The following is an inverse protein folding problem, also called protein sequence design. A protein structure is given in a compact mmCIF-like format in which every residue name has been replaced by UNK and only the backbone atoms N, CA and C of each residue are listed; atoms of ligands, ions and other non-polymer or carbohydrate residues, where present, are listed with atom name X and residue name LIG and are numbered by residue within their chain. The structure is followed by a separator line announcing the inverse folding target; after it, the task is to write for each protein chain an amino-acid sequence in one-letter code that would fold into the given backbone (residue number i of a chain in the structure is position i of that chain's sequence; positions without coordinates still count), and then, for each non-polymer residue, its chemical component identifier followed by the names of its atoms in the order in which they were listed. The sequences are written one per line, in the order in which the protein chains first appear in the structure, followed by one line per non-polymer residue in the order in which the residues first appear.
data_IF_578080868834
#
_entry.id   IF_578080868834
#
_cell.length_a   1.000
_cell.length_b   1.000
_cell.length_c   1.000
_cell.angle_alpha   90.00
_cell.angle_beta   90.00
_cell.angle_gamma   90.00
#
_symmetry.space_group_name_H-M   'P 1'
#
loop_
_entity.id
_entity.type
_entity.pdbx_description
1 polymer ?
#
# COMPACT_ATOMS: atom_id res chain seq x y z
N UNK A 1 18.74 -8.20 24.25
CA UNK A 1 17.53 -7.77 23.54
C UNK A 1 16.83 -8.13 22.57
N UNK A 2 15.26 -8.72 22.49
CA UNK A 2 14.71 -9.51 21.57
C UNK A 2 14.62 -8.67 20.37
N UNK A 3 14.78 -8.66 19.41
CA UNK A 3 14.50 -7.94 18.25
C UNK A 3 12.80 -7.96 17.53
N UNK A 4 12.31 -7.30 16.85
CA UNK A 4 11.09 -6.93 16.64
C UNK A 4 11.12 -6.47 15.25
N UNK A 5 9.92 -6.31 14.71
CA UNK A 5 9.53 -6.09 13.43
C UNK A 5 8.43 -5.01 13.04
N UNK A 6 8.60 -4.07 12.85
CA UNK A 6 6.94 -2.92 12.46
C UNK A 6 7.19 -3.14 11.13
N UNK A 7 5.98 -3.34 10.84
CA UNK A 7 5.06 -3.05 8.98
C UNK A 7 4.52 -1.25 9.16
N UNK A 8 5.42 -0.80 8.66
CA UNK A 8 4.46 0.35 8.84
C UNK A 8 3.99 1.77 8.11
N UNK A 9 2.80 1.96 7.96
CA UNK A 9 2.56 3.09 6.81
C UNK A 9 2.79 4.17 6.71
N UNK A 10 3.62 4.92 5.86
CA UNK A 10 4.23 6.37 5.73
C UNK A 10 2.88 7.45 5.16
N UNK A 11 1.95 6.96 5.05
CA UNK A 11 0.81 7.98 4.67
C UNK A 11 1.28 8.15 2.74
N UNK A 12 0.07 8.93 2.61
CA UNK A 12 0.15 9.20 1.10
C UNK A 12 0.89 9.92 0.46
N UNK A 13 1.54 11.03 1.18
CA UNK A 13 2.69 11.53 0.66
C UNK A 13 3.68 12.24 1.63
N UNK A 14 2.50 13.71 2.50
CA UNK A 14 2.91 14.60 3.22
C UNK A 14 3.32 13.76 4.32
N UNK A 15 4.61 14.26 5.52
CA UNK A 15 5.34 13.99 6.33
C UNK A 15 4.27 14.25 7.56
N UNK A 16 3.78 15.34 7.26
CA UNK A 16 2.47 15.54 8.42
C UNK A 16 1.56 14.78 8.52
N UNK A 17 1.02 14.05 7.61
CA UNK A 17 0.01 12.33 7.33
C UNK A 17 0.70 11.12 7.92
N UNK A 18 1.74 11.34 8.51
CA UNK A 18 2.86 10.13 9.20
C UNK A 18 2.35 9.68 10.84
N UNK A 19 1.73 8.95 11.31
CA UNK A 19 1.35 8.63 12.54
C UNK A 19 2.34 9.16 13.47
N UNK A 20 1.93 9.43 14.94
CA UNK A 20 2.67 9.35 15.63
C UNK A 20 3.11 8.10 16.20
N UNK A 21 2.69 7.25 15.95
CA UNK A 21 3.14 6.07 16.43
C UNK A 21 4.52 5.25 15.37
N UNK A 22 4.23 5.33 13.83
CA UNK A 22 4.74 5.28 12.87
C UNK A 22 6.29 6.02 13.31
N UNK A 23 5.90 7.48 13.83
CA UNK A 23 7.32 8.19 14.12
C UNK A 23 8.08 7.78 14.95
N UNK A 24 7.57 7.34 15.99
CA UNK A 24 8.22 6.60 17.71
C UNK A 24 8.82 5.23 17.41
N UNK A 25 8.35 4.08 16.22
CA UNK A 25 8.94 3.03 15.67
C UNK A 25 10.06 3.53 15.10
N UNK A 26 9.91 4.50 13.48
CA UNK A 26 11.18 4.65 13.21
C UNK A 26 12.10 5.34 13.75
N UNK A 27 12.23 6.23 14.70
CA UNK A 27 13.15 7.10 15.85
C UNK A 27 13.66 5.70 16.66
N UNK A 28 13.20 4.40 17.19
CA UNK A 28 13.67 3.20 17.82
C UNK A 28 14.81 2.86 16.73
N UNK A 29 14.07 2.71 15.53
CA UNK A 29 14.71 1.53 14.94
C UNK A 29 16.65 1.27 14.27
N UNK A 30 16.49 0.13 14.55
CA UNK A 30 18.00 0.21 13.89
C UNK A 30 17.84 -0.07 12.40
N UNK A 31 17.05 -0.91 11.72
CA UNK A 31 16.84 -0.82 10.50
C UNK A 31 15.91 -0.69 9.92
N UNK A 32 15.93 0.10 8.56
CA UNK A 32 14.96 0.01 7.83
C UNK A 32 14.74 -0.36 6.62
N UNK A 33 13.22 -1.37 5.96
CA UNK A 33 13.73 -2.17 4.75
C UNK A 33 12.64 -1.66 4.23
N UNK A 34 12.48 -1.37 2.42
CA UNK A 34 11.60 -1.14 1.95
C UNK A 34 11.82 -0.68 0.34
N UNK A 35 10.89 -0.63 -0.03
CA UNK A 35 11.26 -0.39 -2.05
C UNK A 35 12.15 1.09 -2.21
N UNK A 36 12.79 1.20 -3.08
CA UNK A 36 13.62 2.19 -2.77
C UNK A 36 13.12 3.35 -2.84
N UNK A 37 11.86 4.02 -3.37
CA UNK A 37 11.35 5.58 -3.05
C UNK A 37 10.75 5.38 -1.41
N UNK A 38 10.33 4.83 -0.95
CA UNK A 38 9.66 4.57 0.14
C UNK A 38 11.06 4.72 1.29
N UNK A 39 12.01 4.14 1.66
CA UNK A 39 13.12 4.51 2.11
C UNK A 39 14.04 5.60 2.15
N UNK A 40 13.68 5.86 0.88
CA UNK A 40 14.57 7.59 0.57
C UNK A 40 13.38 8.81 0.90
N UNK A 41 12.74 8.17 1.87
CA UNK A 41 11.83 8.99 2.82
C UNK A 41 11.94 9.51 3.88
N UNK A 42 13.21 8.39 4.84
CA UNK A 42 13.86 8.09 6.06
C UNK A 42 14.91 9.00 6.10
N UNK A 43 15.20 9.71 6.56
CA UNK A 43 16.19 10.82 6.85
C UNK A 43 17.41 9.57 7.65
N UNK A 44 18.80 9.54 6.68
CA UNK A 44 19.44 8.86 7.27
C UNK A 44 20.27 9.09 8.78
N UNK A 45 20.38 8.59 9.77
CA UNK A 45 20.72 8.75 11.08
C UNK A 45 22.12 7.72 11.86
N UNK A 46 22.66 8.08 12.47
CA UNK A 46 23.73 7.05 13.46
C UNK A 46 23.29 6.17 13.81
N UNK A 47 23.39 4.82 13.57
CA UNK A 47 22.87 3.93 14.34
C UNK A 47 21.45 3.03 13.54
N UNK A 48 21.29 3.73 12.29
CA UNK A 48 20.20 2.97 11.52
C UNK A 48 20.97 2.78 9.63
N UNK A 49 20.81 1.52 9.47
CA UNK A 49 20.83 1.11 8.08
C UNK A 49 19.65 0.83 7.46
N UNK A 50 19.90 1.60 6.01
CA UNK A 50 18.78 1.23 5.41
C UNK A 50 18.94 0.61 3.71
N UNK A 51 17.92 -0.70 4.21
CA UNK A 51 17.66 -1.36 2.80
C UNK A 51 16.95 -1.29 2.38
N UNK A 52 17.52 -0.74 0.79
CA UNK A 52 16.32 -0.33 -0.04
C UNK A 52 16.80 -1.07 -1.40
N UNK A 53 15.48 -1.93 -1.66
CA UNK A 53 15.34 -2.68 -2.48
C UNK A 53 14.55 -2.23 -3.65
N UNK A 54 14.19 -3.09 -4.94
CA UNK A 54 13.24 -2.77 -6.12
C UNK A 54 12.05 -3.41 -5.99
N UNK A 55 10.80 -3.23 -6.15
CA UNK A 55 9.27 -3.66 -6.16
C UNK A 55 8.80 -4.79 -6.65
N UNK A 56 10.36 -5.59 -7.52
CA UNK A 56 9.68 -6.81 -7.57
C UNK A 56 10.09 -8.01 -6.31
N UNK A 57 11.07 -7.98 -5.42
CA UNK A 57 11.28 -8.86 -4.51
C UNK A 57 10.47 -8.35 -3.00
N UNK A 58 9.47 -8.58 -3.21
CA UNK A 58 8.23 -8.00 -2.07
C UNK A 58 8.83 -9.45 -0.92
N UNK A 59 8.72 -10.79 -1.48
CA UNK A 59 8.93 -11.75 -0.48
C UNK A 59 10.40 -11.86 0.07
N UNK A 60 11.53 -11.97 -0.57
CA UNK A 60 12.85 -11.66 -0.16
C UNK A 60 12.55 -10.34 0.89
N UNK A 61 12.55 -9.24 0.33
CA UNK A 61 12.60 -8.23 1.21
C UNK A 61 11.62 -8.31 3.05
N UNK A 62 10.79 -9.31 2.55
CA UNK A 62 10.05 -9.82 4.11
C UNK A 62 10.65 -10.96 4.68
N UNK A 63 11.14 -11.59 3.61
CA UNK A 63 12.20 -12.40 4.35
C UNK A 63 13.52 -12.37 5.20
N UNK A 64 13.90 -11.07 4.11
CA UNK A 64 15.58 -9.85 4.85
C UNK A 64 15.23 -9.85 6.06
N UNK A 65 14.11 -9.03 6.42
CA UNK A 65 13.36 -8.06 7.28
C UNK A 65 13.01 -9.15 8.58
N UNK A 66 12.27 -10.24 8.31
CA UNK A 66 12.26 -11.30 9.57
C UNK A 66 13.71 -11.89 9.81
N UNK A 67 14.30 -12.17 8.74
CA UNK A 67 15.99 -12.31 9.44
C UNK A 67 16.70 -11.65 10.58
N UNK A 68 16.30 -9.75 10.10
CA UNK A 68 17.44 -8.79 10.79
C UNK A 68 16.66 -8.46 12.33
N UNK A 69 15.56 -8.90 12.24
CA UNK A 69 14.66 -8.79 13.12
C UNK A 69 15.13 -10.22 14.11
N UNK A 70 14.98 -11.26 13.90
CA UNK A 70 14.92 -12.62 14.76
C UNK A 70 16.92 -12.58 15.24
N UNK A 71 17.79 -11.94 14.26
CA UNK A 71 19.06 -11.31 14.95
C UNK A 71 19.34 -10.25 15.74
N UNK A 72 18.07 -9.75 16.29
CA UNK A 72 18.06 -8.89 17.39
C UNK A 72 17.61 -7.14 16.92
N UNK A 73 17.55 -7.28 15.78
CA UNK A 73 17.35 -5.42 15.20
C UNK A 73 15.95 -5.37 15.46
N UNK A 74 15.66 -3.77 15.59
CA UNK A 74 14.49 -3.36 15.51
C UNK A 74 14.90 -2.78 14.27
N UNK A 75 13.52 -3.77 13.40
CA UNK A 75 13.27 -3.60 12.30
C UNK A 75 12.30 -2.85 11.34
N UNK A 76 11.62 -2.04 10.86
CA UNK A 76 10.63 -1.32 10.03
C UNK A 76 10.65 -1.34 8.98
N UNK A 77 10.02 -2.16 8.95
CA UNK A 77 9.56 -2.19 6.75
C UNK A 77 8.17 -0.97 6.84
N UNK A 78 9.21 -0.29 5.27
CA UNK A 78 8.41 1.15 5.40
C UNK A 78 7.44 0.74 4.26
N UNK A 79 6.06 1.27 4.23
CA UNK A 79 4.99 1.02 2.79
C UNK A 79 4.46 2.49 2.88
N UNK A 80 4.28 2.58 1.58
CA UNK A 80 3.28 3.88 1.48
C UNK A 80 1.63 3.50 1.39
N UNK A 81 1.29 4.82 1.95
CA UNK A 81 -0.08 4.78 2.25
C UNK A 81 -0.38 3.62 3.74
N UNK A 82 -0.79 2.98 3.73
CA UNK A 82 -1.49 1.79 4.52
C UNK A 82 -1.02 0.25 4.41
N UNK A 83 -0.31 -0.18 5.37
CA UNK A 83 1.45 -1.48 4.92
C UNK A 83 -0.20 -2.70 4.64
N UNK A 84 -1.51 -3.00 5.24
CA UNK A 84 -2.46 -3.54 5.41
C UNK A 84 -3.35 -3.07 3.77
N UNK A 85 -3.43 -2.21 3.24
CA UNK A 85 -3.81 -2.09 1.72
C UNK A 85 -3.06 -2.04 0.75
N UNK A 86 -2.98 -3.22 0.18
CA UNK A 86 -2.33 -3.95 -0.94
C UNK A 86 -1.27 -3.62 -1.01
N UNK A 87 -0.88 -4.02 0.00
CA UNK A 87 0.82 -3.52 0.59
C UNK A 87 1.63 -4.26 1.40
N UNK A 88 2.68 -4.06 1.75
CA UNK A 88 3.89 -5.07 2.36
C UNK A 88 3.39 -5.81 3.80
N UNK A 89 2.74 -5.73 4.49
CA UNK A 89 2.27 -6.71 5.40
C UNK A 89 1.72 -7.99 4.80
N UNK A 90 0.97 -8.56 4.33
CA UNK A 90 0.50 -9.27 3.26
C UNK A 90 1.70 -10.50 3.38
N UNK A 91 3.19 -9.01 2.79
CA UNK A 91 3.87 -10.57 2.21
C UNK A 91 4.80 -10.74 2.95
N UNK A 92 4.99 -9.99 4.47
CA UNK A 92 5.47 -10.64 5.34
C UNK A 92 4.93 -11.46 6.33
N UNK A 93 3.79 -11.58 5.77
CA UNK A 93 2.89 -12.93 6.77
C UNK A 93 3.07 -14.13 6.07
N UNK A 94 3.52 -14.14 4.69
CA UNK A 94 3.60 -15.17 4.00
C UNK A 94 4.76 -15.73 3.70
N UNK A 95 5.58 -14.76 3.99
CA UNK A 95 7.10 -14.65 4.28
C UNK A 95 7.19 -15.86 5.52
N UNK A 96 6.53 -15.01 6.53
CA UNK A 96 6.43 -15.85 8.14
C UNK A 96 5.84 -17.13 8.15
N UNK A 97 4.96 -17.12 7.36
CA UNK A 97 4.28 -18.95 7.14
C UNK A 97 5.32 -19.73 6.66
N UNK A 98 5.98 -19.54 5.53
CA UNK A 98 7.23 -20.20 4.47
C UNK A 98 7.87 -20.04 6.16
N UNK A 99 8.34 -19.71 7.04
CA UNK A 99 9.74 -19.70 7.99
C UNK A 99 9.25 -19.46 9.44
N UNK A 100 8.40 -21.11 9.81
CA UNK A 100 8.16 -21.06 10.91
C UNK A 100 9.01 -20.69 12.41
N UNK A 101 10.31 -20.73 12.65
CA UNK A 101 11.31 -20.84 13.38
C UNK A 101 11.23 -18.88 13.85
N UNK A 102 10.43 -18.02 12.93
CA UNK A 102 10.40 -16.89 13.04
C UNK A 102 8.86 -16.42 13.78
N UNK A 103 8.14 -17.70 14.23
CA UNK A 103 6.78 -17.22 14.63
C UNK A 103 6.48 -16.68 16.13
N UNK A 104 7.70 -16.32 16.97
CA UNK A 104 7.63 -16.17 18.13
C UNK A 104 8.25 -14.69 18.27
N UNK A 105 8.80 -14.02 16.96
CA UNK A 105 9.22 -13.06 16.84
C UNK A 105 7.92 -11.64 17.36
N UNK A 106 8.08 -10.24 17.98
CA UNK A 106 7.52 -9.42 18.17
C UNK A 106 6.84 -8.70 17.10
N UNK A 107 5.97 -8.58 16.14
CA UNK A 107 5.33 -8.56 14.99
C UNK A 107 4.38 -7.51 14.91
N UNK A 108 4.47 -6.14 14.59
CA UNK A 108 3.27 -4.86 15.02
C UNK A 108 3.23 -4.61 13.22
N UNK A 109 1.89 -4.14 13.06
CA UNK A 109 1.60 -3.88 11.76
C UNK A 109 0.78 -2.10 12.62
N UNK A 110 1.62 -1.27 12.24
CA UNK A 110 0.86 0.43 12.30
C UNK A 110 0.39 1.29 10.98
N UNK A 111 -0.59 1.32 11.25
CA UNK A 111 -1.42 1.94 10.16
C UNK A 111 -0.94 3.17 9.55
N UNK A 112 -1.25 3.56 8.31
CA UNK A 112 -0.79 4.78 7.60
C UNK A 112 -2.25 5.15 6.60
N UNK A 113 -2.56 6.60 6.55
CA UNK A 113 -3.23 7.09 5.67
C UNK A 113 -2.91 6.84 4.01
N UNK A 114 -3.88 5.71 4.10
CA UNK A 114 -3.88 4.83 2.45
C UNK A 114 -4.49 6.16 1.49
N UNK A 115 -4.24 5.94 -0.06
CA UNK A 115 -4.15 6.51 -0.90
C UNK A 115 -5.61 7.12 -1.42
N UNK A 116 -6.55 5.81 -0.94
CA UNK A 116 -7.90 6.27 -1.65
C UNK A 116 -8.60 7.10 -0.47
N UNK A 117 -8.37 7.38 0.73
CA UNK A 117 -8.70 8.26 2.11
C UNK A 117 -8.14 9.57 1.53
N UNK A 118 -6.87 9.75 1.64
CA UNK A 118 -6.50 11.04 0.78
C UNK A 118 -6.95 11.54 -0.22
N UNK A 119 -7.43 11.17 -1.04
CA UNK A 119 -7.68 10.99 -2.26
C UNK A 119 -9.64 11.83 -2.25
N UNK A 120 -9.95 11.00 -1.58
CA UNK A 120 -11.21 10.82 -1.04
C UNK A 120 -11.32 12.61 -0.32
N UNK A 121 -10.95 12.82 0.62
CA UNK A 121 -10.62 14.10 1.44
C UNK A 121 -10.27 14.85 0.12
N UNK A 122 -9.75 14.91 -0.64
CA UNK A 122 -9.74 16.06 -1.44
C UNK A 122 -10.54 16.26 -2.63
N UNK A 123 -11.66 15.18 -2.98
CA UNK A 123 -12.38 15.27 -3.47
C UNK A 123 -13.65 15.57 -3.37
N UNK A 124 -14.16 16.23 -2.47
CA UNK A 124 -15.41 16.20 -1.53
C UNK A 124 -15.69 15.32 -0.66
N UNK A 125 -15.16 13.91 -0.34
CA UNK A 125 -15.25 12.90 0.17
C UNK A 125 -16.62 12.10 -0.24
N UNK A 126 -15.86 11.18 -1.64
CA UNK A 126 -17.02 10.55 -1.92
C UNK A 126 -17.19 9.25 -1.61
N UNK A 127 -16.88 8.93 -0.27
CA UNK A 127 -16.46 7.51 0.10
C UNK A 127 -17.28 7.81 1.19
N UNK A 128 -18.52 8.33 1.40
CA UNK A 128 -19.01 9.18 2.32
C UNK A 128 -20.39 7.85 2.64
N UNK A 129 -20.62 6.64 1.35
CA UNK A 129 -21.53 5.73 1.40
C UNK A 129 -20.76 4.45 1.07
N UNK A 130 -21.15 2.99 1.16
CA UNK A 130 -20.99 2.20 1.01
C UNK A 130 -20.01 2.20 -0.13
N UNK A 131 -18.39 1.64 -0.04
CA UNK A 131 -17.92 1.85 -0.69
C UNK A 131 -17.05 0.41 -0.63
N UNK A 132 -16.33 -0.25 -1.79
CA UNK A 132 -15.15 -1.03 -1.96
C UNK A 132 -13.54 -0.76 -2.84
N UNK A 133 -12.64 -1.12 -2.19
CA UNK A 133 -11.45 -0.74 -3.11
C UNK A 133 -11.22 -2.36 -3.64
N UNK A 134 -10.57 -2.04 -4.94
CA UNK A 134 -10.23 -2.82 -5.82
C UNK A 134 -9.01 -2.80 -6.54
N UNK A 135 -8.35 -3.51 -6.08
CA UNK A 135 -6.54 -3.78 -7.07
C UNK A 135 -7.11 -4.72 -8.41
N UNK A 136 -6.28 -3.56 -9.63
CA UNK A 136 -6.64 -3.89 -10.51
C UNK A 136 -5.44 -4.76 -11.00
N UNK A 137 -4.39 -5.03 -10.22
CA UNK A 137 -3.16 -5.89 -10.40
C UNK A 137 -4.06 -7.24 -10.88
N UNK A 138 -3.41 -7.87 -11.82
CA UNK A 138 -3.40 -9.46 -11.75
C UNK A 138 -2.80 -10.42 -11.56
N UNK A 139 -1.17 -9.71 -10.81
CA UNK A 139 -0.53 -10.36 -10.50
C UNK A 139 -0.61 -11.63 -9.72
N UNK A 140 -1.46 -11.25 -8.48
CA UNK A 140 -2.05 -12.56 -7.49
C UNK A 140 -3.04 -12.99 -7.54
N UNK A 141 -4.28 -12.50 -8.66
CA UNK A 141 -4.96 -13.32 -8.77
C UNK A 141 -5.60 -12.82 -10.30
N UNK A 142 -6.16 -13.90 -10.94
CA UNK A 142 -6.60 -13.75 -12.44
C UNK A 142 -7.64 -12.64 -12.67
N UNK A 143 -7.64 -12.07 -13.65
CA UNK A 143 -7.95 -11.19 -14.69
C UNK A 143 -9.94 -11.04 -15.02
N UNK A 144 -10.36 -12.22 -15.10
CA UNK A 144 -11.68 -12.31 -14.66
C UNK A 144 -12.28 -12.21 -13.36
N UNK A 145 -11.68 -12.74 -12.53
CA UNK A 145 -12.13 -12.95 -10.93
C UNK A 145 -12.32 -10.95 -10.71
N UNK A 146 -11.19 -10.21 -11.11
CA UNK A 146 -11.35 -8.61 -11.02
C UNK A 146 -12.51 -8.28 -12.12
N UNK A 147 -12.51 -8.59 -13.43
CA UNK A 147 -13.81 -8.51 -14.40
C UNK A 147 -14.88 -8.24 -13.33
N UNK A 148 -15.29 -9.87 -12.40
CA UNK A 148 -16.61 -9.98 -12.31
C UNK A 148 -16.74 -8.95 -10.46
N UNK A 149 -16.07 -8.80 -9.85
CA UNK A 149 -15.47 -7.78 -8.70
C UNK A 149 -16.10 -6.40 -9.72
N UNK A 150 -15.77 -5.97 -10.54
CA UNK A 150 -16.13 -4.76 -11.05
C UNK A 150 -17.61 -4.50 -11.17
N UNK A 151 -17.79 -5.71 -11.89
CA UNK A 151 -19.61 -6.19 -12.30
C UNK A 151 -20.14 -5.59 -11.12
N UNK A 152 -19.96 -6.99 -10.01
CA UNK A 152 -20.74 -6.85 -8.89
C UNK A 152 -20.98 -5.86 -8.10
N UNK A 153 -19.88 -4.83 -8.18
CA UNK A 153 -19.91 -3.87 -6.96
C UNK A 153 -20.72 -2.36 -7.70
N UNK A 154 -20.52 -2.83 -9.07
CA UNK A 154 -21.13 -1.42 -9.87
C UNK A 154 -22.68 -1.85 -10.01
N UNK A 155 -23.06 -3.00 -9.68
CA UNK A 155 -24.73 -3.57 -9.78
C UNK A 155 -24.95 -2.74 -8.61
N UNK A 156 -24.50 -3.47 -7.50
CA UNK A 156 -24.19 -3.08 -6.09
C UNK A 156 -24.40 -1.36 -5.86
N UNK A 157 -23.62 -0.68 -6.50
CA UNK A 157 -24.01 0.56 -6.32
C UNK A 157 -23.05 1.07 -5.17
N UNK A 158 -22.15 0.42 -5.44
CA UNK A 158 -20.89 0.74 -4.34
C UNK A 158 -19.68 2.18 -5.13
N UNK A 159 -19.54 3.07 -4.04
CA UNK A 159 -18.04 3.98 -4.24
C UNK A 159 -17.14 3.19 -4.45
N UNK A 160 -15.99 2.62 -5.59
CA UNK A 160 -15.20 2.32 -5.80
C UNK A 160 -13.66 2.84 -5.84
N UNK A 161 -12.89 2.56 -5.33
CA UNK A 161 -11.13 3.15 -5.53
C UNK A 161 -10.14 1.84 -5.69
N UNK A 162 -9.55 2.52 -7.04
CA UNK A 162 -9.16 1.83 -7.76
C UNK A 162 -7.94 1.90 -7.48
N UNK A 163 -7.22 0.30 -7.10
CA UNK A 163 -5.41 0.74 -6.79
C UNK A 163 -4.90 0.03 -8.17
N UNK A 164 -3.48 0.23 -8.50
CA UNK A 164 -2.74 -0.35 -9.43
C UNK A 164 -3.28 -0.44 -10.82
N UNK A 165 -4.02 0.67 -11.51
CA UNK A 165 -4.83 1.23 -12.39
C UNK A 165 -3.75 0.56 -13.73
N UNK A 166 -2.50 1.09 -13.94
CA UNK A 166 -1.30 0.64 -14.76
C UNK A 166 -0.19 0.05 -14.29
N UNK A 167 0.46 -0.24 -15.24
CA UNK A 167 2.00 -0.57 -15.42
C UNK A 167 2.62 -1.23 -16.90
N UNK A 168 3.47 -0.79 -17.33
CA UNK A 168 4.34 -1.08 -18.01
C UNK A 168 3.98 -2.62 -19.15
N UNK A 169 3.91 -2.87 -17.87
CA UNK A 169 3.68 -4.94 -18.24
C UNK A 169 2.04 -4.96 -18.39
N UNK A 170 0.88 -3.96 -18.16
CA UNK A 170 -0.22 -4.10 -17.70
C UNK A 170 -0.73 -3.08 -17.95
N UNK A 171 -0.89 -2.10 -19.67
CA UNK A 171 -0.98 -1.52 -20.37
C UNK A 171 -2.68 -1.14 -20.34
N UNK A 172 -3.45 -2.47 -20.69
CA UNK A 172 -4.44 -2.43 -21.40
C UNK A 172 -5.32 -2.92 -20.03
N UNK A 173 -5.39 -3.05 -19.26
CA UNK A 173 -6.51 -2.88 -18.03
C UNK A 173 -7.25 -2.48 -17.45
N UNK A 174 -6.38 -1.53 -17.28
CA UNK A 174 -7.50 -0.04 -16.87
C UNK A 174 -8.79 0.46 -18.10
N UNK A 175 -8.37 0.27 -19.34
CA UNK A 175 -9.50 0.51 -20.53
C UNK A 175 -10.31 -0.49 -20.23
N UNK A 176 -10.32 -1.60 -20.09
CA UNK A 176 -11.36 -2.74 -19.68
C UNK A 176 -11.70 -2.63 -18.99
N UNK A 177 -11.00 -2.04 -17.70
CA UNK A 177 -12.40 -1.70 -16.15
C UNK A 177 -13.30 -0.76 -17.19
N UNK A 178 -12.52 0.37 -17.44
CA UNK A 178 -13.28 1.78 -18.29
C UNK A 178 -14.66 1.13 -19.00
N UNK A 179 -14.37 -0.14 -19.63
CA UNK A 179 -15.51 -0.17 -20.33
C UNK A 179 -16.62 -1.09 -19.84
N UNK A 180 -16.12 -1.92 -18.71
CA UNK A 180 -17.10 -2.29 -17.92
C UNK A 180 -17.99 -1.59 -16.97
N UNK A 181 -16.99 -0.49 -16.34
CA UNK A 181 -17.84 0.47 -15.76
C UNK A 181 -19.09 1.32 -16.19
N UNK A 182 -18.42 1.92 -18.02
CA UNK A 182 -19.77 2.48 -18.73
C UNK A 182 -20.82 1.17 -19.13
N UNK A 183 -20.74 0.01 -19.34
CA UNK A 183 -21.68 -0.68 -19.39
C UNK A 183 -22.56 -0.83 -18.58
N UNK A 184 -22.69 -0.96 -16.81
CA UNK A 184 -22.96 -1.44 -15.95
C UNK A 184 -23.33 0.33 -15.17
N UNK A 185 -22.55 1.62 -15.33
CA UNK A 185 -23.27 2.43 -14.53
C UNK A 185 -23.62 3.53 -15.07
N UNK A 186 -23.27 3.83 -16.39
CA UNK A 186 -23.86 4.43 -17.43
C UNK A 186 -22.94 5.40 -17.48
N UNK A 187 -23.50 6.40 -18.36
CA UNK A 187 -22.70 7.67 -18.89
C UNK A 187 -22.73 8.89 -17.78
N UNK A 188 -23.12 9.03 -17.08
CA UNK A 188 -23.03 10.06 -16.04
C UNK A 188 -22.62 9.79 -14.43
N UNK A 189 -21.58 8.65 -14.53
CA UNK A 189 -20.47 7.72 -13.50
C UNK A 189 -19.84 9.07 -13.27
N UNK A 190 -19.30 9.95 -12.14
CA UNK A 190 -18.46 10.44 -12.30
C UNK A 190 -16.88 9.86 -11.94
N UNK A 191 -15.91 10.24 -12.20
CA UNK A 191 -14.70 9.55 -12.27
C UNK A 191 -13.58 10.32 -11.88
N UNK A 192 -13.02 10.01 -10.25
CA UNK A 192 -11.77 10.97 -10.29
C UNK A 192 -10.57 10.00 -10.34
N UNK A 193 -9.76 11.16 -10.42
CA UNK A 193 -8.00 10.74 -11.36
C UNK A 193 -7.14 11.21 -9.47
N UNK A 194 -6.69 10.75 -9.05
CA UNK A 194 -6.12 11.46 -8.02
C UNK A 194 -4.43 10.56 -8.11
N UNK A 195 -3.24 11.81 -8.34
CA UNK A 195 -2.24 11.26 -8.09
C UNK A 195 -1.12 12.07 -7.73
N UNK A 196 0.02 11.27 -6.60
CA UNK A 196 0.67 11.71 -6.11
C UNK A 196 -0.12 13.29 -4.87
N UNK A 197 -1.32 12.61 -4.24
CA UNK A 197 -1.92 13.24 -3.38
C UNK A 197 -0.89 13.32 -2.01
N UNK A 198 -1.55 14.43 -1.73
CA UNK A 198 -0.71 15.37 -0.86
C UNK A 198 0.86 15.67 -0.38
N UNK A 199 1.49 15.59 -1.82
CA UNK A 199 2.62 16.32 -2.07
C UNK A 199 2.58 17.24 -3.23
N UNK A 200 3.57 18.34 -3.21
CA UNK A 200 3.96 19.20 -4.00
C UNK A 200 3.44 18.67 -5.31
N UNK A 201 2.92 17.61 -6.11
CA UNK A 201 3.04 16.94 -7.04
C UNK A 201 1.37 16.64 -7.58
N UNK A 202 0.54 16.60 -6.36
CA UNK A 202 -0.87 16.75 -6.39
C UNK A 202 -1.63 16.63 -7.65
N UNK A 203 -2.27 16.12 -8.03
CA UNK A 203 -3.09 16.55 -9.54
C UNK A 203 -4.45 15.52 -8.68
N UNK A 204 -5.67 16.30 -9.10
CA UNK A 204 -7.11 15.45 -9.44
C UNK A 204 -8.01 16.36 -10.04
N UNK A 205 -8.71 15.63 -10.83
CA UNK A 205 -9.60 15.50 -11.61
C UNK A 205 -10.48 14.85 -11.76
N UNK A 206 -11.74 15.49 -11.47
CA UNK A 206 -12.99 14.39 -11.95
C UNK A 206 -13.93 14.62 -13.50
N UNK A 207 -13.70 13.54 -13.70
CA UNK A 207 -14.81 13.44 -14.90
C UNK A 207 -15.80 12.64 -15.09
#
# INVERSE_FOLDING_TARGET
MTGWLVVAGLGPGDEGLVTSEVRAALAEATDVVGYIPYVARIAPRDGLTLHASDNRVELERAADALALAAAGGRVVVVSSGDPGVFAMASAVFEALEAAPQHMALDIRILPGITAMLAASARAGAPLGHDFCAINLSDNMKPWDLIERRLRLAAQADFAMAFYNPRSASRPHQFARALEILREECGPDRLITFARAVTTPDERISTV
#
